data_IF_436045839180
#
_entry.id   IF_436045839180
#
_cell.length_a   1.000
_cell.length_b   1.000
_cell.length_c   1.000
_cell.angle_alpha   90.00
_cell.angle_beta   90.00
_cell.angle_gamma   90.00
#
_symmetry.space_group_name_H-M   'P 1'
#
loop_
_entity.id
_entity.type
_entity.pdbx_description
1 polymer ?
#
# COMPACT_ATOMS: atom_id res chain seq x y z
N UNK A 1 -84.25 -14.96 19.87
CA UNK A 1 -83.10 -15.06 19.77
C UNK A 1 -82.33 -15.84 18.51
N UNK A 2 -82.84 -17.09 18.13
CA UNK A 2 -81.96 -17.50 16.69
C UNK A 2 -81.57 -16.62 15.57
N UNK A 3 -82.05 -15.82 15.43
CA UNK A 3 -81.81 -14.71 14.41
C UNK A 3 -80.84 -13.81 14.44
N UNK A 4 -79.85 -13.77 16.00
CA UNK A 4 -79.24 -12.66 16.10
C UNK A 4 -77.78 -13.14 16.51
N UNK A 5 -77.95 -14.71 16.94
CA UNK A 5 -77.00 -15.75 17.07
C UNK A 5 -75.73 -15.63 15.33
N UNK A 6 -76.82 -15.73 14.36
CA UNK A 6 -76.43 -16.30 12.71
C UNK A 6 -75.64 -15.36 12.28
N UNK A 7 -76.74 -13.96 12.66
CA UNK A 7 -75.75 -12.78 12.23
C UNK A 7 -74.38 -12.37 13.01
N UNK A 8 -74.28 -12.52 13.99
CA UNK A 8 -72.90 -12.71 14.66
C UNK A 8 -71.74 -13.56 14.35
N UNK A 9 -72.18 -14.79 13.74
CA UNK A 9 -71.34 -15.85 13.51
C UNK A 9 -71.07 -15.63 11.50
N UNK A 10 -72.06 -14.46 11.23
CA UNK A 10 -71.59 -13.98 9.77
C UNK A 10 -70.24 -13.23 9.89
N UNK A 11 -70.37 -12.34 10.88
CA UNK A 11 -69.71 -11.28 11.01
C UNK A 11 -68.55 -11.61 11.19
N UNK A 12 -68.33 -12.69 12.27
CA UNK A 12 -66.84 -13.32 12.99
C UNK A 12 -66.01 -14.28 11.72
N UNK A 13 -67.07 -14.63 10.25
CA UNK A 13 -66.73 -15.68 9.98
C UNK A 13 -65.42 -14.63 7.86
N UNK A 14 -66.32 -13.55 7.92
CA UNK A 14 -65.40 -12.49 7.33
C UNK A 14 -64.52 -11.53 7.87
N UNK A 15 -64.22 -11.59 8.86
CA UNK A 15 -63.10 -10.68 9.59
C UNK A 15 -61.52 -11.95 9.69
N UNK A 16 -62.16 -13.34 9.24
CA UNK A 16 -61.19 -14.17 9.54
C UNK A 16 -60.13 -14.29 8.50
N UNK A 17 -60.73 -13.78 7.20
CA UNK A 17 -60.66 -13.57 5.98
C UNK A 17 -58.98 -12.88 5.00
N UNK A 18 -58.98 -11.54 5.92
CA UNK A 18 -57.90 -10.73 5.60
C UNK A 18 -56.67 -10.70 6.60
N UNK A 19 -56.67 -12.20 7.18
CA UNK A 19 -55.13 -12.29 7.73
C UNK A 19 -53.89 -12.91 7.17
N UNK A 20 -54.40 -13.47 6.18
CA UNK A 20 -53.24 -13.64 5.08
C UNK A 20 -52.20 -12.26 5.20
N UNK A 21 -51.18 -11.81 5.87
CA UNK A 21 -50.13 -11.00 5.59
C UNK A 21 -48.87 -12.17 5.19
N UNK A 22 -49.06 -11.45 3.81
CA UNK A 22 -48.01 -11.64 3.01
C UNK A 22 -46.47 -11.29 3.66
N UNK A 23 -46.09 -12.08 4.52
CA UNK A 23 -44.49 -12.07 4.61
C UNK A 23 -43.69 -11.46 3.32
N UNK A 24 -43.18 -10.39 3.47
CA UNK A 24 -42.09 -10.28 2.48
C UNK A 24 -40.85 -11.35 2.38
N UNK A 25 -40.87 -11.93 0.96
CA UNK A 25 -39.69 -12.15 0.56
C UNK A 25 -38.07 -12.37 1.03
N UNK A 26 -38.12 -12.16 2.49
CA UNK A 26 -36.54 -11.54 3.06
C UNK A 26 -35.69 -12.36 2.07
N UNK A 27 -35.48 -13.52 1.60
CA UNK A 27 -34.88 -14.28 0.63
C UNK A 27 -34.47 -13.01 -0.33
N UNK A 28 -34.88 -12.25 -1.12
CA UNK A 28 -34.89 -11.24 -2.33
C UNK A 28 -33.59 -10.37 -1.29
N UNK A 29 -34.38 -9.48 -0.66
CA UNK A 29 -33.53 -8.57 0.11
C UNK A 29 -32.26 -9.06 0.83
N UNK A 30 -32.20 -10.21 1.30
CA UNK A 30 -30.58 -10.46 1.78
C UNK A 30 -29.48 -10.76 0.67
N UNK A 31 -30.45 -11.34 -0.85
CA UNK A 31 -29.67 -11.44 -2.10
C UNK A 31 -29.01 -10.26 -2.31
N UNK A 32 -30.19 -9.23 -2.50
CA UNK A 32 -29.57 -8.09 -2.82
C UNK A 32 -28.42 -7.18 -1.91
N UNK A 33 -29.21 -7.01 -0.53
CA UNK A 33 -27.50 -6.77 -0.01
C UNK A 33 -26.60 -7.03 -0.11
N UNK A 34 -26.19 -9.17 -0.04
CA UNK A 34 -25.06 -9.65 0.09
C UNK A 34 -24.46 -9.08 -1.44
N UNK A 35 -25.22 -8.84 -2.56
CA UNK A 35 -24.58 -8.72 -3.51
C UNK A 35 -23.90 -7.17 -3.33
N UNK A 36 -24.40 -6.10 -2.80
CA UNK A 36 -24.23 -4.41 -2.31
C UNK A 36 -22.51 -4.83 -0.93
N UNK A 37 -22.66 -5.75 -0.84
CA UNK A 37 -21.65 -5.92 0.41
C UNK A 37 -20.47 -6.82 0.05
N UNK A 38 -20.70 -7.83 -1.07
CA UNK A 38 -19.65 -7.99 -2.07
C UNK A 38 -18.82 -7.00 -3.09
N UNK A 39 -19.75 -6.30 -3.52
CA UNK A 39 -19.29 -5.11 -4.89
C UNK A 39 -18.53 -4.29 -4.23
N UNK A 40 -18.99 -3.78 -3.00
CA UNK A 40 -18.23 -2.64 -2.16
C UNK A 40 -17.17 -3.52 -1.03
N UNK A 41 -16.84 -4.56 -1.01
CA UNK A 41 -15.58 -5.40 -0.70
C UNK A 41 -14.75 -5.58 -1.29
N UNK A 42 -14.79 -6.45 -2.73
CA UNK A 42 -13.91 -5.72 -4.02
C UNK A 42 -13.44 -4.27 -3.77
N UNK A 43 -13.70 -3.17 -3.02
CA UNK A 43 -13.55 -1.80 -3.48
C UNK A 43 -12.34 -1.74 -2.22
N UNK A 44 -11.65 -2.65 -1.04
CA UNK A 44 -11.51 -2.82 -0.21
C UNK A 44 -9.91 -2.80 -0.10
N UNK A 45 -9.52 -2.76 -1.31
CA UNK A 45 -7.73 -2.63 -1.86
C UNK A 45 -7.75 -1.00 -1.96
N UNK A 46 -6.62 -0.17 -0.81
CA UNK A 46 -6.31 0.92 -0.72
C UNK A 46 -7.06 1.78 -2.15
N UNK A 47 -7.67 2.40 -2.01
CA UNK A 47 -8.29 3.12 -3.83
C UNK A 47 -7.17 3.75 -4.41
N UNK A 48 -6.88 3.39 -5.49
CA UNK A 48 -5.25 4.28 -6.46
C UNK A 48 -5.91 6.05 -5.85
N UNK A 49 -6.87 5.41 -5.56
CA UNK A 49 -6.94 7.83 -5.32
C UNK A 49 -6.70 7.66 -3.69
N UNK A 50 -7.36 7.20 -2.82
CA UNK A 50 -6.82 7.29 -1.63
C UNK A 50 -5.20 7.73 -1.51
N UNK A 51 -4.59 6.39 -2.02
CA UNK A 51 -3.01 6.36 -2.48
C UNK A 51 -2.22 7.73 -3.07
N UNK A 52 -3.17 8.46 -3.65
CA UNK A 52 -2.51 9.50 -4.45
C UNK A 52 -3.27 10.29 -3.26
N UNK A 53 -4.13 10.80 -2.51
CA UNK A 53 -4.59 12.01 -1.99
C UNK A 53 -3.32 11.66 -0.35
N UNK A 54 -2.93 9.95 -0.17
CA UNK A 54 -1.91 10.62 0.85
C UNK A 54 -0.48 10.70 0.26
N UNK A 55 -0.14 10.55 -0.39
CA UNK A 55 0.92 10.90 -1.26
C UNK A 55 1.19 12.68 -1.33
N UNK A 56 -0.14 13.26 -2.05
CA UNK A 56 -0.44 14.75 -2.31
C UNK A 56 -0.28 15.02 -0.36
N UNK A 57 -0.79 14.98 0.02
CA UNK A 57 -0.15 15.34 1.50
C UNK A 57 0.99 15.09 2.29
N UNK A 58 1.79 14.05 1.79
CA UNK A 58 3.13 14.06 2.16
C UNK A 58 3.92 15.34 1.70
N UNK A 59 3.56 15.14 0.18
CA UNK A 59 4.44 17.15 -0.56
C UNK A 59 3.99 18.13 -0.03
N UNK A 60 2.44 18.14 0.43
CA UNK A 60 1.96 19.64 0.92
C UNK A 60 3.04 19.51 2.42
N UNK A 61 3.06 18.50 3.05
CA UNK A 61 4.04 18.73 4.31
C UNK A 61 5.13 18.72 3.99
N UNK A 62 6.17 18.14 3.50
CA UNK A 62 7.09 18.72 2.76
C UNK A 62 7.32 19.77 2.16
N UNK A 63 7.05 20.89 1.67
CA UNK A 63 6.98 21.85 1.42
C UNK A 63 6.39 22.90 2.67
N UNK A 64 5.68 22.85 3.60
CA UNK A 64 5.38 23.16 4.72
C UNK A 64 6.95 23.35 5.45
N UNK A 65 7.45 22.01 5.83
CA UNK A 65 8.83 21.96 6.48
C UNK A 65 9.98 22.80 5.50
N UNK A 66 10.07 22.72 4.52
CA UNK A 66 11.28 23.66 3.49
C UNK A 66 10.75 25.13 3.68
N UNK A 67 9.78 25.60 3.53
CA UNK A 67 9.34 26.77 3.57
C UNK A 67 9.48 27.68 5.06
N UNK A 68 9.58 26.45 6.21
CA UNK A 68 9.25 26.91 7.66
C UNK A 68 8.31 27.28 8.09
N UNK A 69 7.28 26.89 7.45
CA UNK A 69 5.53 27.11 7.94
C UNK A 69 4.96 27.30 9.26
N UNK A 70 5.12 28.25 10.33
CA UNK A 70 4.46 28.06 11.13
C UNK A 70 2.97 28.36 11.52
N UNK A 71 2.22 28.43 12.15
CA UNK A 71 1.02 28.61 12.59
C UNK A 71 0.87 30.26 12.48
N UNK A 72 2.20 31.08 12.76
CA UNK A 72 2.00 32.31 12.81
C UNK A 72 2.20 32.93 11.56
N UNK A 73 3.41 32.07 10.65
CA UNK A 73 3.39 32.16 9.16
C UNK A 73 2.43 32.32 8.46
N UNK A 74 1.40 31.69 8.81
CA UNK A 74 0.48 31.43 8.01
C UNK A 74 -0.84 32.19 8.23
N UNK A 75 -0.55 33.16 9.73
CA UNK A 75 -1.56 34.33 9.83
C UNK A 75 -1.21 35.62 9.10
N UNK A 76 -2.32 35.90 8.22
CA UNK A 76 -1.80 37.52 7.65
C UNK A 76 -1.65 37.40 6.49
N UNK A 77 -2.20 38.39 5.37
CA UNK A 77 -2.23 38.69 3.80
C UNK A 77 -2.83 37.69 2.73
N UNK A 78 -3.72 38.40 1.72
CA UNK A 78 -4.29 37.89 0.89
C UNK A 78 -3.30 36.96 -0.03
N UNK A 79 -1.93 36.94 -0.21
CA UNK A 79 -1.43 36.18 -0.79
C UNK A 79 0.23 35.80 0.39
N UNK A 80 -0.62 35.12 1.36
CA UNK A 80 0.36 33.96 2.01
C UNK A 80 0.15 32.33 1.21
N UNK A 81 1.68 32.03 1.09
CA UNK A 81 1.92 30.52 0.76
C UNK A 81 2.00 29.55 1.55
N UNK A 82 2.34 30.16 2.73
CA UNK A 82 2.00 29.00 3.86
C UNK A 82 0.04 29.22 4.68
N UNK A 83 -0.29 30.14 4.46
CA UNK A 83 -1.89 30.56 4.24
C UNK A 83 -2.68 29.34 3.45
N UNK A 84 -2.44 29.16 1.82
CA UNK A 84 -2.47 28.52 1.17
C UNK A 84 -1.92 27.35 1.45
N UNK A 85 -1.25 26.91 1.57
CA UNK A 85 -0.58 25.46 2.05
C UNK A 85 -1.30 24.82 2.61
N UNK A 86 -1.94 25.46 4.54
CA UNK A 86 -2.46 25.05 5.01
C UNK A 86 -4.10 24.69 4.35
N UNK A 87 -4.54 25.65 3.73
CA UNK A 87 -5.92 25.51 3.34
C UNK A 87 -5.93 24.49 2.16
N UNK A 88 -4.47 23.53 1.38
CA UNK A 88 -4.70 22.63 0.42
C UNK A 88 -4.84 21.69 1.41
N UNK A 89 -3.76 21.41 2.78
CA UNK A 89 -3.51 20.39 3.34
C UNK A 89 -5.25 20.10 4.07
N UNK A 90 -5.58 20.83 4.60
CA UNK A 90 -7.05 21.14 5.06
C UNK A 90 -8.13 20.41 4.25
N UNK A 91 -8.09 20.85 2.75
CA UNK A 91 -9.05 20.13 2.30
C UNK A 91 -8.65 18.64 1.82
N UNK A 92 -7.37 18.56 1.58
CA UNK A 92 -6.81 16.99 1.14
C UNK A 92 -7.05 16.12 1.94
N UNK A 93 -6.95 16.55 3.55
CA UNK A 93 -7.47 15.59 4.29
C UNK A 93 -9.31 15.62 4.81
N UNK A 94 -9.69 16.40 4.18
CA UNK A 94 -11.02 16.42 4.60
C UNK A 94 -11.57 15.45 3.01
N UNK A 95 -11.07 15.44 1.85
CA UNK A 95 -10.87 14.67 1.00
C UNK A 95 -11.10 12.86 1.33
N UNK A 96 -9.28 12.69 2.52
CA UNK A 96 -9.52 11.66 2.60
C UNK A 96 -10.50 11.00 3.83
N UNK A 97 -10.70 11.76 4.57
CA UNK A 97 -11.74 11.76 5.55
C UNK A 97 -13.14 11.58 4.59
N UNK A 98 -13.53 11.84 3.44
CA UNK A 98 -14.68 11.50 2.67
C UNK A 98 -14.31 10.14 2.19
N UNK A 99 -13.43 9.79 1.30
CA UNK A 99 -13.22 8.33 0.75
C UNK A 99 -12.76 7.47 1.69
N UNK A 100 -12.93 7.67 2.85
CA UNK A 100 -12.60 6.74 4.03
C UNK A 100 -13.90 6.76 5.12
N UNK A 101 -15.18 7.82 4.41
CA UNK A 101 -16.43 7.45 5.20
C UNK A 101 -17.46 6.88 3.87
N UNK A 102 -16.86 6.89 2.93
CA UNK A 102 -17.45 5.78 1.44
C UNK A 102 -17.39 4.27 2.39
N UNK A 103 -16.23 4.00 2.76
CA UNK A 103 -16.23 2.83 3.45
C UNK A 103 -16.79 2.30 4.58
N UNK A 104 -17.53 3.61 5.03
CA UNK A 104 -18.91 3.44 6.47
C UNK A 104 -19.82 2.63 5.83
N UNK A 105 -20.80 3.13 4.49
CA UNK A 105 -21.84 2.19 4.00
C UNK A 105 -21.56 1.02 4.09
N UNK A 106 -20.71 0.38 3.97
CA UNK A 106 -20.76 -1.20 4.35
C UNK A 106 -20.83 -1.70 6.41
N UNK A 107 -21.06 -0.71 6.94
CA UNK A 107 -21.12 -0.89 8.35
C UNK A 107 -22.82 -0.50 8.34
N UNK A 108 -23.30 0.58 7.27
CA UNK A 108 -24.68 0.40 7.60
C UNK A 108 -25.15 -0.71 6.71
N UNK A 109 -25.16 -1.24 5.81
CA UNK A 109 -25.26 -2.54 4.87
C UNK A 109 -25.28 -3.69 5.94
N UNK A 110 -24.16 -3.53 6.81
CA UNK A 110 -23.80 -5.05 7.43
C UNK A 110 -25.00 -4.89 8.65
N UNK A 111 -25.23 -3.93 9.14
CA UNK A 111 -26.12 -3.78 10.62
C UNK A 111 -27.62 -4.01 9.89
N UNK A 112 -27.69 -3.79 8.82
CA UNK A 112 -28.70 -3.86 8.21
C UNK A 112 -28.94 -5.33 7.72
N UNK A 113 -28.42 -6.33 7.46
CA UNK A 113 -27.82 -7.71 6.62
C UNK A 113 -28.25 -8.82 8.31
N UNK A 114 -27.83 -7.80 9.30
CA UNK A 114 -27.60 -8.34 10.71
C UNK A 114 -28.87 -8.27 11.41
N UNK A 115 -29.76 -7.19 11.15
CA UNK A 115 -30.97 -7.04 10.97
C UNK A 115 -32.39 -7.61 10.96
N UNK A 116 -31.83 -7.98 9.52
CA UNK A 116 -32.57 -8.70 8.79
C UNK A 116 -33.05 -10.23 9.22
N UNK A 117 -31.71 -10.46 9.55
CA UNK A 117 -31.48 -11.98 10.11
C UNK A 117 -30.67 -12.68 9.21
N UNK A 118 -30.19 -12.10 8.15
CA UNK A 118 -29.78 -12.72 6.72
C UNK A 118 -28.43 -13.54 7.00
N UNK A 119 -28.06 -13.37 8.46
CA UNK A 119 -26.40 -14.60 8.57
C UNK A 119 -27.01 -15.76 9.18
N UNK A 120 -28.56 -16.18 9.04
CA UNK A 120 -28.77 -17.65 9.98
C UNK A 120 -29.37 -18.59 8.78
N UNK A 121 -28.26 -19.20 7.91
CA UNK A 121 -28.97 -19.88 7.25
C UNK A 121 -28.06 -21.19 6.82
N UNK A 122 -27.57 -21.98 7.76
CA UNK A 122 -27.51 -23.10 7.60
C UNK A 122 -27.57 -23.97 8.91
N UNK A 123 -28.66 -24.53 9.27
CA UNK A 123 -29.21 -25.48 9.99
C UNK A 123 -29.01 -27.03 9.68
N UNK A 124 -27.82 -27.49 10.97
CA UNK A 124 -28.07 -28.79 11.58
C UNK A 124 -27.02 -29.22 12.49
N UNK A 125 -27.12 -28.83 13.66
CA UNK A 125 -26.66 -30.06 14.83
C UNK A 125 -25.28 -30.06 14.42
N UNK A 126 -24.97 -30.40 16.25
CA UNK A 126 -25.25 -30.52 17.64
C UNK A 126 -24.07 -29.96 18.92
N UNK A 127 -23.87 -30.13 20.17
CA UNK A 127 -23.41 -29.21 20.89
C UNK A 127 -22.62 -29.19 21.25
N UNK A 128 -21.82 -27.76 21.96
CA UNK A 128 -20.51 -27.56 22.53
C UNK A 128 -20.02 -28.30 24.00
N UNK A 129 -18.62 -28.17 23.49
CA UNK A 129 -18.12 -27.26 25.15
C UNK A 129 -17.11 -26.86 24.63
N UNK A 130 -17.13 -25.60 25.52
CA UNK A 130 -16.24 -24.82 25.79
C UNK A 130 -14.88 -24.55 25.67
N UNK A 131 -14.00 -23.66 24.95
CA UNK A 131 -13.03 -23.08 24.90
C UNK A 131 -12.73 -21.97 24.20
N UNK A 132 -12.83 -20.65 24.81
CA UNK A 132 -11.77 -19.64 25.13
C UNK A 132 -11.36 -18.70 23.62
N UNK A 133 -11.96 -17.96 23.18
CA UNK A 133 -12.15 -16.70 22.38
C UNK A 133 -10.74 -16.44 22.02
N UNK A 134 -10.89 -16.37 20.44
CA UNK A 134 -10.07 -15.89 19.62
C UNK A 134 -10.39 -14.81 19.12
N UNK A 135 -10.22 -13.99 18.36
CA UNK A 135 -10.86 -13.15 17.71
C UNK A 135 -10.33 -13.09 16.18
N UNK A 136 -11.17 -13.07 15.14
CA UNK A 136 -11.27 -12.30 13.87
C UNK A 136 -10.26 -13.31 12.75
N UNK A 137 -11.29 -13.88 12.34
CA UNK A 137 -11.12 -14.08 10.94
C UNK A 137 -11.01 -12.26 9.83
N UNK A 138 -9.65 -12.74 9.47
CA UNK A 138 -9.40 -11.59 7.97
C UNK A 138 -8.43 -12.19 7.36
N UNK A 139 -8.65 -12.61 5.86
CA UNK A 139 -8.16 -12.71 4.87
C UNK A 139 -6.77 -11.80 5.63
N UNK A 140 -5.36 -12.71 5.30
CA UNK A 140 -4.09 -12.43 5.35
C UNK A 140 -3.89 -11.41 3.73
N UNK A 141 -4.42 -9.89 4.23
CA UNK A 141 -4.34 -8.85 3.50
C UNK A 141 -2.65 -8.93 4.07
N UNK A 142 -1.93 -9.40 3.39
CA UNK A 142 -0.14 -8.84 3.67
C UNK A 142 0.14 -7.44 2.94
N UNK A 143 0.00 -6.48 3.94
CA UNK A 143 -0.66 -5.21 3.13
C UNK A 143 -0.50 -4.44 4.18
N UNK A 144 0.58 -4.36 5.11
CA UNK A 144 0.69 -3.59 5.92
C UNK A 144 1.89 -3.87 6.91
N UNK A 145 3.16 -3.64 6.98
CA UNK A 145 4.41 -3.67 7.74
C UNK A 145 4.86 -5.23 8.18
N UNK A 146 4.01 -6.26 7.35
CA UNK A 146 4.17 -7.75 7.63
C UNK A 146 5.66 -8.11 6.90
N UNK A 147 6.56 -8.65 7.84
CA UNK A 147 7.75 -9.10 6.84
C UNK A 147 7.69 -10.49 7.05
N UNK A 148 8.28 -11.55 5.99
CA UNK A 148 8.73 -12.50 5.57
C UNK A 148 10.21 -12.77 5.89
N UNK A 149 9.68 -14.47 6.31
CA UNK A 149 10.78 -15.19 7.12
C UNK A 149 11.03 -16.72 5.98
N UNK A 150 11.86 -17.02 5.74
CA UNK A 150 11.97 -18.19 5.36
C UNK A 150 12.78 -19.52 6.61
N UNK A 151 12.33 -19.96 6.71
CA UNK A 151 12.36 -21.24 8.18
C UNK A 151 12.29 -22.60 7.47
N UNK A 152 13.51 -22.97 8.04
CA UNK A 152 14.09 -24.31 7.31
C UNK A 152 13.07 -25.49 8.46
N UNK A 153 12.22 -26.29 8.34
CA UNK A 153 11.79 -27.03 9.15
C UNK A 153 12.29 -28.24 10.07
N UNK A 154 13.65 -28.40 9.31
CA UNK A 154 14.77 -30.02 10.31
C UNK A 154 15.26 -29.14 11.65
N UNK A 155 15.75 -27.94 11.67
CA UNK A 155 16.48 -27.18 12.63
C UNK A 155 16.03 -25.76 12.99
N UNK A 156 14.75 -25.56 12.47
CA UNK A 156 14.42 -24.13 12.68
C UNK A 156 15.62 -22.96 12.15
N UNK A 157 16.35 -22.75 11.56
CA UNK A 157 16.85 -22.13 11.06
C UNK A 157 16.12 -20.96 10.40
N UNK A 158 16.07 -19.68 10.97
CA UNK A 158 15.63 -18.19 9.72
C UNK A 158 16.18 -17.55 9.60
N UNK A 159 15.90 -16.63 8.36
CA UNK A 159 16.37 -15.81 8.07
C UNK A 159 15.62 -14.90 7.19
N UNK A 160 15.34 -13.28 6.95
CA UNK A 160 14.89 -12.73 6.09
C UNK A 160 14.97 -13.27 4.84
N UNK A 161 13.81 -13.44 4.01
CA UNK A 161 13.11 -14.05 3.06
C UNK A 161 13.81 -13.11 1.89
N UNK A 162 14.43 -13.28 0.59
CA UNK A 162 14.31 -12.28 -0.57
C UNK A 162 13.12 -11.65 -0.55
N UNK A 163 12.87 -10.36 -0.57
CA UNK A 163 11.56 -9.23 -1.20
C UNK A 163 11.12 -9.45 0.18
N UNK A 164 11.46 -9.29 0.96
CA UNK A 164 10.85 -9.68 2.55
C UNK A 164 9.59 -8.26 2.77
N UNK A 165 10.55 -6.90 3.11
CA UNK A 165 9.40 -6.25 2.97
C UNK A 165 8.72 -5.76 1.86
N UNK A 166 8.06 -6.11 0.73
CA UNK A 166 7.95 -6.04 -0.65
C UNK A 166 7.14 -6.94 -0.85
N UNK A 167 6.77 -8.49 -0.27
CA UNK A 167 6.00 -9.23 -0.50
C UNK A 167 4.60 -9.03 -0.89
N UNK A 168 3.87 -8.91 -2.13
CA UNK A 168 2.70 -9.18 -2.38
C UNK A 168 2.44 -10.43 -2.08
N UNK A 169 1.25 -10.84 -1.57
CA UNK A 169 0.46 -11.98 -1.77
C UNK A 169 0.83 -12.76 -3.09
N UNK A 170 0.78 -12.70 -4.14
CA UNK A 170 1.33 -12.89 -5.52
C UNK A 170 2.40 -13.49 -5.47
N UNK A 171 3.66 -12.92 -4.88
CA UNK A 171 5.01 -13.93 -5.04
C UNK A 171 5.57 -14.61 -4.12
N UNK A 172 4.49 -14.58 -3.17
CA UNK A 172 4.81 -15.77 -2.34
C UNK A 172 5.11 -17.96 -2.44
N UNK A 173 4.93 -18.06 -3.15
CA UNK A 173 5.02 -18.73 -3.99
C UNK A 173 6.95 -19.07 -4.57
N UNK A 174 6.85 -18.18 -5.31
CA UNK A 174 8.71 -17.74 -5.89
C UNK A 174 9.41 -17.37 -4.81
N UNK A 175 8.84 -16.44 -3.72
CA UNK A 175 9.64 -16.30 -2.71
C UNK A 175 9.86 -17.99 -1.58
N UNK A 176 9.05 -18.66 -1.59
CA UNK A 176 9.45 -20.08 -1.07
C UNK A 176 10.25 -20.76 -2.01
N UNK A 177 10.40 -21.09 -3.21
CA UNK A 177 11.37 -21.81 -3.91
C UNK A 177 12.92 -21.00 -3.73
N UNK A 178 12.50 -19.35 -3.93
CA UNK A 178 14.28 -18.77 -3.78
C UNK A 178 14.88 -19.56 -2.24
N UNK A 179 13.55 -19.42 -1.07
CA UNK A 179 14.31 -19.96 -0.16
C UNK A 179 14.59 -21.22 0.12
N UNK A 180 13.73 -22.50 -0.74
CA UNK A 180 14.82 -23.50 -0.71
C UNK A 180 15.97 -23.50 -1.18
N UNK A 181 15.87 -22.89 -2.75
CA UNK A 181 17.15 -22.69 -3.81
C UNK A 181 18.51 -22.12 -2.58
N UNK A 182 18.48 -21.03 -1.93
CA UNK A 182 18.92 -20.66 -1.14
C UNK A 182 19.69 -21.65 0.19
N UNK A 183 18.78 -22.29 0.92
CA UNK A 183 19.10 -23.48 1.86
C UNK A 183 19.89 -24.49 1.08
N UNK A 184 19.29 -24.86 -0.06
CA UNK A 184 19.88 -26.16 -0.95
C UNK A 184 19.07 -27.58 -0.15
N UNK A 185 17.55 -27.21 0.49
CA UNK A 185 16.89 -27.85 1.25
C UNK A 185 15.43 -27.78 0.62
N UNK A 186 14.57 -28.70 0.22
CA UNK A 186 13.11 -28.24 0.03
C UNK A 186 12.00 -28.45 1.05
N UNK A 187 12.71 -28.82 2.36
CA UNK A 187 12.02 -28.80 3.57
C UNK A 187 12.27 -27.33 4.28
N UNK A 188 11.81 -25.97 3.62
CA UNK A 188 12.15 -24.83 3.60
C UNK A 188 10.33 -24.40 3.66
N UNK A 189 9.96 -23.69 4.90
CA UNK A 189 8.64 -22.89 4.64
C UNK A 189 8.69 -20.75 5.10
N UNK A 190 7.96 -20.86 4.44
CA UNK A 190 7.35 -19.07 4.88
C UNK A 190 6.59 -18.65 5.94
N UNK A 191 7.17 -18.16 6.48
CA UNK A 191 6.68 -17.55 7.95
C UNK A 191 6.37 -15.75 7.88
N UNK A 192 5.65 -15.15 8.93
CA UNK A 192 5.22 -14.01 7.98
C UNK A 192 5.46 -13.86 10.03
N UNK A 193 5.62 -12.40 9.98
CA UNK A 193 5.87 -11.35 11.42
C UNK A 193 4.86 -10.13 10.65
N UNK A 194 3.82 -9.83 11.15
CA UNK A 194 2.45 -9.17 10.79
C UNK A 194 3.36 -8.04 11.96
N UNK A 195 3.72 -7.72 12.55
CA UNK A 195 4.05 -6.68 13.45
C UNK A 195 5.88 -6.67 13.69
N UNK A 196 6.45 -5.79 13.07
CA UNK A 196 7.95 -5.54 12.73
C UNK A 196 8.45 -5.46 14.70
N UNK A 197 7.61 -4.47 15.39
CA UNK A 197 7.98 -4.41 16.55
C UNK A 197 8.06 -5.81 17.63
N UNK A 198 7.50 -6.61 17.24
CA UNK A 198 7.29 -7.88 17.90
C UNK A 198 8.56 -8.75 17.67
N UNK A 199 8.77 -9.60 18.43
CA UNK A 199 9.98 -10.70 18.29
C UNK A 199 10.20 -11.28 17.21
N UNK A 200 10.62 -12.12 16.66
CA UNK A 200 11.34 -13.14 15.54
C UNK A 200 10.42 -14.85 16.34
N UNK A 201 10.15 -14.74 17.19
CA UNK A 201 9.44 -16.00 17.96
C UNK A 201 7.96 -16.21 17.72
N UNK A 202 7.25 -14.91 17.43
CA UNK A 202 5.87 -15.07 17.13
C UNK A 202 5.42 -14.47 15.86
N UNK A 203 6.40 -15.03 14.93
CA UNK A 203 6.11 -15.44 13.48
C UNK A 203 5.61 -16.73 13.26
N UNK A 204 4.33 -16.24 12.17
CA UNK A 204 3.42 -17.34 12.07
C UNK A 204 3.37 -17.99 10.69
N UNK A 205 3.47 -19.45 10.36
CA UNK A 205 3.59 -20.06 9.34
C UNK A 205 2.06 -19.06 8.03
N UNK A 206 2.85 -19.26 7.35
CA UNK A 206 1.83 -18.93 6.25
C UNK A 206 1.28 -19.74 5.74
N UNK A 207 1.43 -21.27 5.36
CA UNK A 207 0.79 -22.42 4.92
C UNK A 207 -0.60 -23.07 6.19
N UNK A 208 -0.24 -23.18 7.58
CA UNK A 208 -0.17 -24.13 8.26
C UNK A 208 -1.19 -23.61 9.55
N UNK A 209 -0.47 -21.80 9.44
CA UNK A 209 -1.07 -20.48 10.08
C UNK A 209 -0.59 -20.90 11.48
N UNK A 210 0.56 -21.76 12.24
CA UNK A 210 0.69 -22.32 13.02
C UNK A 210 1.77 -21.65 13.72
N UNK A 211 2.06 -21.06 14.93
CA UNK A 211 3.44 -20.03 15.31
C UNK A 211 4.64 -20.71 15.43
N UNK A 212 5.35 -20.25 15.48
CA UNK A 212 6.88 -20.90 14.89
C UNK A 212 7.05 -21.49 16.23
N UNK A 213 6.92 -20.93 17.38
CA UNK A 213 7.46 -22.03 18.76
C UNK A 213 6.68 -23.11 18.75
N UNK A 214 5.51 -23.71 18.15
CA UNK A 214 5.13 -24.66 17.61
C UNK A 214 5.86 -25.47 17.03
N UNK A 215 7.27 -25.44 15.99
CA UNK A 215 7.72 -26.04 14.96
C UNK A 215 8.63 -26.77 16.51
N UNK A 216 8.11 -28.17 16.12
CA UNK A 216 9.34 -29.37 17.10
C UNK A 216 10.80 -28.40 16.86
N UNK A 217 11.11 -28.35 15.85
CA UNK A 217 12.80 -28.03 15.67
C UNK A 217 13.05 -26.09 15.60
N UNK A 218 11.93 -25.81 16.53
CA UNK A 218 12.03 -24.23 16.57
C UNK A 218 13.55 -24.19 17.60
N UNK A 219 14.33 -22.80 17.03
CA UNK A 219 15.42 -22.63 17.84
C UNK A 219 16.53 -23.46 17.99
N UNK A 220 16.57 -24.58 17.54
CA UNK A 220 17.27 -25.61 17.12
C UNK A 220 19.02 -25.49 16.80
N UNK A 221 19.04 -24.40 15.90
CA UNK A 221 20.48 -24.05 15.16
C UNK A 221 20.86 -23.15 16.10
N UNK A 222 20.56 -22.77 17.19
CA UNK A 222 20.79 -21.90 18.28
C UNK A 222 22.01 -22.54 19.15
N UNK A 223 21.74 -24.11 18.81
CA UNK A 223 22.33 -24.90 20.22
C UNK A 223 23.14 -25.85 19.58
N UNK A 224 22.96 -25.94 17.84
CA UNK A 224 23.33 -27.01 17.57
C UNK A 224 25.41 -26.81 16.88
N UNK A 225 26.49 -27.69 17.43
CA UNK A 225 27.52 -27.22 16.73
C UNK A 225 27.86 -27.53 15.59
N UNK A 226 26.76 -28.06 14.91
CA UNK A 226 27.07 -28.98 13.74
C UNK A 226 26.08 -27.75 12.65
N UNK A 227 26.10 -26.30 13.16
CA UNK A 227 24.60 -26.05 12.74
C UNK A 227 25.07 -25.22 11.02
N UNK A 228 24.37 -25.42 10.06
CA UNK A 228 24.88 -25.41 8.72
C UNK A 228 23.85 -24.28 8.30
N UNK A 229 24.20 -22.29 7.94
CA UNK A 229 23.63 -21.69 7.87
C UNK A 229 23.23 -21.64 6.53
N UNK A 230 22.18 -21.19 5.78
CA UNK A 230 21.50 -21.19 4.67
C UNK A 230 22.69 -20.28 4.10
N UNK A 231 23.80 -20.47 2.33
CA UNK A 231 23.66 -19.29 1.95
C UNK A 231 23.35 -18.29 1.20
N UNK A 232 23.14 -16.94 1.81
CA UNK A 232 22.59 -16.12 1.28
C UNK A 232 23.44 -15.39 0.09
N UNK A 233 24.52 -15.42 0.30
CA UNK A 233 26.05 -14.46 0.17
C UNK A 233 25.75 -15.04 -1.78
N UNK A 234 25.96 -16.65 -1.50
CA UNK A 234 25.68 -17.02 -3.29
C UNK A 234 24.55 -16.37 -3.73
N UNK A 235 23.31 -16.59 -3.24
CA UNK A 235 22.28 -16.16 -4.00
C UNK A 235 22.80 -15.01 -4.59
N UNK A 236 22.40 -14.41 -3.66
CA UNK A 236 22.86 -12.59 -4.25
C UNK A 236 23.81 -12.35 -5.18
N UNK A 237 24.99 -13.09 -5.29
CA UNK A 237 25.87 -13.22 -6.03
C UNK A 237 25.42 -13.51 -7.22
N UNK A 238 24.76 -14.78 -7.21
CA UNK A 238 24.22 -15.06 -8.72
C UNK A 238 23.15 -14.06 -9.23
N UNK A 239 22.30 -13.68 -8.20
CA UNK A 239 21.39 -12.53 -8.92
C UNK A 239 22.42 -11.37 -9.41
N UNK A 240 23.63 -10.98 -8.61
CA UNK A 240 24.17 -9.87 -9.29
C UNK A 240 25.01 -9.89 -10.63
N UNK A 241 25.23 -11.57 -11.00
CA UNK A 241 25.54 -11.78 -12.32
C UNK A 241 25.03 -11.70 -13.47
N UNK A 242 23.71 -12.16 -12.91
CA UNK A 242 22.75 -12.57 -13.81
C UNK A 242 22.05 -10.79 -14.38
N UNK A 243 21.89 -9.91 -13.25
CA UNK A 243 21.50 -8.55 -13.93
C UNK A 243 22.74 -8.27 -14.26
N UNK A 244 24.42 -8.33 -13.55
CA UNK A 244 25.28 -8.04 -14.56
C UNK A 244 25.16 -8.35 -16.36
N UNK A 245 24.96 -9.24 -16.58
CA UNK A 245 24.60 -9.71 -17.91
C UNK A 245 23.35 -9.50 -18.31
N UNK A 246 22.57 -9.04 -17.98
CA UNK A 246 21.32 -8.51 -18.47
C UNK A 246 21.52 -6.96 -18.36
N UNK A 247 22.25 -6.33 -18.12
CA UNK A 247 22.70 -4.38 -17.94
C UNK A 247 23.88 -4.31 -18.95
N UNK A 248 25.20 -5.12 -19.00
CA UNK A 248 26.12 -5.46 -20.08
C UNK A 248 26.19 -5.84 -21.02
N UNK A 249 25.30 -5.76 -22.20
CA UNK A 249 25.30 -6.90 -23.65
C UNK A 249 26.83 -7.37 -23.80
N UNK A 250 26.56 -8.52 -24.00
CA UNK A 250 27.78 -9.45 -24.04
C UNK A 250 28.45 -9.45 -25.53
N UNK A 251 27.65 -8.79 -26.35
CA UNK A 251 27.63 -8.13 -27.67
C UNK A 251 28.01 -6.59 -27.68
N UNK A 252 29.30 -6.26 -27.08
CA UNK A 252 29.85 -5.12 -27.10
C UNK A 252 29.87 -4.60 -28.80
N UNK A 253 29.47 -4.88 -29.83
CA UNK A 253 29.94 -4.55 -30.91
C UNK A 253 29.65 -3.00 -31.77
N UNK A 254 28.54 -2.54 -30.86
CA UNK A 254 27.99 -1.25 -30.92
C UNK A 254 27.90 -0.63 -30.07
N UNK A 255 28.58 -0.49 -28.75
CA UNK A 255 28.93 0.19 -27.54
C UNK A 255 29.76 1.50 -27.41
N UNK A 256 29.03 2.28 -27.93
CA UNK A 256 29.82 3.65 -27.76
C UNK A 256 29.98 4.02 -26.71
N UNK A 257 30.95 3.10 -26.11
CA UNK A 257 31.44 3.88 -23.99
C UNK A 257 32.45 5.21 -24.62
N UNK A 258 31.40 6.52 -24.22
CA UNK A 258 32.31 8.07 -23.95
C UNK A 258 33.40 7.58 -23.14
N UNK A 259 34.76 7.50 -23.39
CA UNK A 259 35.97 7.56 -22.71
C UNK A 259 35.39 9.11 -22.18
N UNK A 260 35.60 8.99 -20.44
CA UNK A 260 36.16 9.90 -19.24
C UNK A 260 37.14 10.94 -19.93
N UNK A 261 36.59 12.10 -20.46
CA UNK A 261 38.05 13.00 -20.98
C UNK A 261 38.92 13.38 -19.70
N UNK A 262 40.13 13.69 -20.31
CA UNK A 262 40.66 13.63 -19.37
C UNK A 262 40.35 15.22 -18.14
N UNK A 263 40.54 15.21 -17.05
CA UNK A 263 39.82 16.65 -16.33
C UNK A 263 40.78 17.69 -17.11
N UNK A 264 39.66 18.94 -17.59
CA UNK A 264 40.13 19.90 -18.30
C UNK A 264 41.53 21.06 -17.23
N UNK A 265 42.38 21.16 -17.70
CA UNK A 265 43.50 21.74 -16.52
C UNK A 265 43.04 23.27 -16.15
N UNK A 266 43.09 23.19 -15.03
CA UNK A 266 42.42 24.57 -14.47
C UNK A 266 43.37 25.60 -14.22
N UNK A 267 44.51 25.82 -14.98
CA UNK A 267 45.57 26.61 -15.55
C UNK A 267 45.34 27.99 -15.87
N UNK A 268 44.70 27.84 -17.17
CA UNK A 268 44.73 28.83 -17.71
C UNK A 268 43.09 30.01 -17.32
N UNK A 269 42.41 29.93 -16.49
CA UNK A 269 41.63 30.82 -15.73
C UNK A 269 41.98 31.58 -15.21
N UNK A 270 43.21 31.67 -14.77
CA UNK A 270 43.98 33.02 -13.71
C UNK A 270 44.94 33.64 -14.83
N UNK A 271 45.04 33.51 -15.71
CA UNK A 271 45.78 34.79 -16.11
C UNK A 271 44.87 35.85 -17.19
N UNK A 272 44.53 36.59 -16.58
CA UNK A 272 44.08 38.26 -17.37
C UNK A 272 45.08 38.33 -18.22
N UNK A 273 44.90 38.57 -19.81
CA UNK A 273 46.02 39.29 -20.63
C UNK A 273 45.60 40.40 -20.55
N UNK A 274 46.48 41.19 -20.30
CA UNK A 274 46.01 42.90 -20.60
C UNK A 274 46.25 42.20 -22.11
N UNK A 275 45.13 43.39 -22.98
CA UNK A 275 45.08 43.02 -24.30
C UNK A 275 45.17 44.60 -24.53
N UNK A 276 46.30 44.95 -25.67
CA UNK A 276 46.43 45.74 -26.68
C UNK A 276 46.62 45.54 -28.05
N UNK A 277 45.87 45.98 -28.55
CA UNK A 277 46.74 45.85 -30.47
C UNK A 277 45.53 44.43 -31.11
N UNK A 278 44.22 44.96 -31.37
CA UNK A 278 43.60 44.89 -32.64
C UNK A 278 44.09 43.51 -33.63
N UNK A 279 42.62 43.29 -33.71
CA UNK A 279 41.45 43.21 -34.98
C UNK A 279 42.11 41.86 -36.23
N UNK A 280 40.89 41.61 -37.38
CA UNK A 280 39.72 41.44 -36.98
C UNK A 280 39.63 39.85 -37.47
N UNK A 281 38.41 39.11 -36.65
CA UNK A 281 37.81 38.12 -36.99
C UNK A 281 36.17 37.78 -36.20
N UNK A 282 35.38 38.82 -36.59
CA UNK A 282 34.42 38.93 -36.26
C UNK A 282 33.47 38.04 -35.27
N UNK A 283 33.63 38.07 -34.05
CA UNK A 283 32.36 37.65 -33.67
C UNK A 283 32.39 38.68 -32.14
N UNK A 284 30.78 40.11 -33.55
CA UNK A 284 30.59 40.87 -32.24
C UNK A 284 30.08 40.07 -31.18
N UNK A 285 30.55 40.28 -30.07
CA UNK A 285 29.84 40.98 -28.82
C UNK A 285 28.82 41.84 -29.07
N UNK A 286 27.47 41.87 -29.91
CA UNK A 286 26.76 42.17 -29.25
C UNK A 286 26.08 42.62 -27.69
N UNK A 287 26.40 43.49 -27.15
CA UNK A 287 25.28 43.35 -26.04
C UNK A 287 23.97 43.86 -26.61
N UNK A 288 23.33 43.00 -26.38
CA UNK A 288 22.00 42.95 -26.77
C UNK A 288 21.20 43.70 -25.66
N UNK A 289 21.17 45.33 -26.19
CA UNK A 289 20.10 46.20 -25.58
C UNK A 289 18.68 45.39 -25.57
N UNK A 290 17.84 45.25 -24.21
CA UNK A 290 16.88 44.83 -24.44
C UNK A 290 15.98 45.16 -25.32
N UNK A 291 15.49 44.29 -25.63
CA UNK A 291 14.38 44.45 -26.45
C UNK A 291 13.63 44.19 -28.09
N UNK A 292 15.11 43.29 -28.38
CA UNK A 292 14.75 43.03 -29.99
C UNK A 292 14.78 41.25 -29.87
N UNK A 293 14.45 40.86 -29.11
CA UNK A 293 14.11 39.46 -29.25
C UNK A 293 12.53 39.23 -28.63
N UNK A 294 11.48 38.68 -29.78
CA UNK A 294 10.59 38.08 -28.87
C UNK A 294 10.80 36.82 -28.46
N UNK A 295 10.67 37.28 -27.16
CA UNK A 295 10.57 35.54 -26.49
C UNK A 295 9.42 35.88 -26.27
N UNK A 296 8.62 34.64 -26.50
CA UNK A 296 7.61 34.86 -25.41
C UNK A 296 7.32 34.06 -23.78
N UNK A 297 7.33 35.24 -23.00
CA UNK A 297 7.36 35.36 -21.31
C UNK A 297 6.21 34.15 -21.49
N UNK A 298 5.59 33.21 -21.45
CA UNK A 298 4.61 32.68 -20.37
C UNK A 298 4.96 32.42 -18.95
N UNK A 299 4.20 33.45 -18.10
CA UNK A 299 4.00 33.64 -16.87
C UNK A 299 4.61 34.90 -16.38
N UNK A 300 4.11 35.34 -15.21
CA UNK A 300 4.16 36.61 -14.50
C UNK A 300 5.50 36.95 -14.65
N UNK A 301 6.00 38.20 -14.93
CA UNK A 301 7.00 38.84 -15.04
C UNK A 301 7.42 39.18 -12.76
N UNK A 302 8.07 38.27 -12.53
CA UNK A 302 8.54 38.89 -10.94
C UNK A 302 9.36 39.61 -10.69
N UNK A 303 9.68 41.00 -11.45
CA UNK A 303 10.80 41.63 -11.29
C UNK A 303 10.67 43.02 -10.90
N UNK A 304 10.30 43.79 -10.43
CA UNK A 304 9.91 45.27 -10.08
C UNK A 304 10.44 45.96 -11.20
N UNK A 305 9.80 46.74 -12.07
CA UNK A 305 10.59 47.69 -12.48
C UNK A 305 11.67 49.08 -11.60
N UNK A 306 12.32 49.88 -12.15
CA UNK A 306 12.58 50.72 -11.80
C UNK A 306 12.56 51.77 -12.66
#
# INVERSE_FOLDING_TARGET
>A
MTRFCLSMMMALATVAAFASGTTPSYADSCGAIKSQLLSAGRGGGVSPALAQLRRQLAAIQGLERQRKCTAQSAAGGFFNACADLARNRTEVQRQIAAASNSGRDNSGLQGRFAALGCSSGVTQERPAPKAKSATAAAGATTGGNAMLFCVRLSDGYFFPAPKSQFAGNRDLKEMADQCRYICDDPAVDLYTLSDISQETDSMVALDTRKPYTELPAAFRYRDDANFKACDVKRYYQRVAELRARTVTPTNMTNAIIPLPQAKPDLGSVAAIPETDIEAPGAAQLQSIEPGKRTVRVVGPAFFPAE
#
